data_IF_383709037795
#
_entry.id   IF_383709037795
#
_cell.length_a   1.000
_cell.length_b   1.000
_cell.length_c   1.000
_cell.angle_alpha   90.00
_cell.angle_beta   90.00
_cell.angle_gamma   90.00
#
_symmetry.space_group_name_H-M   'P 1'
#
loop_
_entity.id
_entity.type
_entity.pdbx_description
1 polymer ?
#
# COMPACT_ATOMS: atom_id res chain seq x y z
N UNK A 1 -39.41 53.67 5.06
CA UNK A 1 -38.42 52.91 5.48
C UNK A 1 -38.60 51.56 5.12
N UNK A 2 -38.82 50.85 4.01
CA UNK A 2 -39.01 49.56 4.06
C UNK A 2 -37.84 48.63 4.35
N UNK A 3 -38.18 47.54 5.21
CA UNK A 3 -37.15 46.58 6.04
C UNK A 3 -36.93 45.21 4.61
N UNK A 4 -36.14 45.37 3.83
CA UNK A 4 -35.88 44.54 3.18
C UNK A 4 -35.15 43.04 3.94
N UNK A 5 -36.18 42.33 3.99
CA UNK A 5 -36.08 40.66 5.02
C UNK A 5 -35.35 40.19 3.74
N UNK A 6 -34.13 39.70 4.17
CA UNK A 6 -33.14 39.22 3.46
C UNK A 6 -34.00 37.55 3.21
N UNK A 7 -33.73 36.88 1.81
CA UNK A 7 -33.79 35.80 1.57
C UNK A 7 -32.97 34.63 2.27
N UNK A 8 -33.59 33.57 2.89
CA UNK A 8 -32.32 32.44 3.21
C UNK A 8 -31.91 31.96 1.96
N UNK A 9 -30.62 31.86 2.23
CA UNK A 9 -29.67 31.04 1.63
C UNK A 9 -29.99 29.60 1.79
N UNK A 10 -30.38 28.79 1.07
CA UNK A 10 -30.64 27.26 1.25
C UNK A 10 -29.47 26.69 1.08
N UNK A 11 -29.27 26.04 2.39
CA UNK A 11 -27.70 25.31 2.34
C UNK A 11 -28.54 24.18 1.78
N UNK A 12 -27.96 23.79 0.69
CA UNK A 12 -27.97 22.41 0.01
C UNK A 12 -27.91 21.28 1.35
N UNK A 13 -29.16 20.42 1.39
CA UNK A 13 -28.91 19.60 2.53
C UNK A 13 -27.65 18.40 2.29
N UNK A 14 -26.95 18.31 2.91
CA UNK A 14 -26.06 17.38 3.10
C UNK A 14 -26.12 16.26 3.17
N UNK A 15 -26.13 15.61 2.03
CA UNK A 15 -26.52 14.35 1.13
C UNK A 15 -25.92 13.57 2.36
N UNK A 16 -26.81 12.82 3.39
CA UNK A 16 -26.67 11.52 4.32
C UNK A 16 -25.38 10.68 3.40
N UNK A 17 -24.58 10.43 3.68
CA UNK A 17 -23.07 9.37 3.31
C UNK A 17 -24.16 8.14 3.02
N UNK A 18 -24.08 7.06 2.23
CA UNK A 18 -24.06 5.53 2.30
C UNK A 18 -22.92 4.87 1.68
N UNK A 19 -22.92 3.80 1.72
CA UNK A 19 -21.95 3.01 0.87
C UNK A 19 -22.59 3.10 -0.66
N UNK A 20 -23.73 3.50 -1.24
CA UNK A 20 -23.88 3.58 -2.44
C UNK A 20 -23.99 5.04 -2.88
N UNK A 21 -23.19 6.00 -2.21
CA UNK A 21 -23.55 7.69 -2.73
C UNK A 21 -22.39 8.11 -3.75
N UNK A 22 -21.50 6.79 -3.79
CA UNK A 22 -20.39 7.52 -4.84
C UNK A 22 -21.14 7.20 -5.91
N UNK A 23 -21.98 6.68 -6.27
CA UNK A 23 -22.87 6.39 -7.72
C UNK A 23 -23.53 7.90 -7.91
N UNK A 24 -23.74 9.20 -7.71
CA UNK A 24 -23.70 10.33 -7.62
C UNK A 24 -22.73 11.18 -7.96
N UNK A 25 -21.61 10.76 -8.22
CA UNK A 25 -20.20 11.11 -8.76
C UNK A 25 -19.13 10.59 -9.89
N UNK A 26 -18.66 10.89 -10.22
CA UNK A 26 -18.10 10.49 -11.76
C UNK A 26 -17.11 9.71 -10.95
N UNK A 27 -17.09 8.28 -11.41
CA UNK A 27 -15.97 6.92 -10.96
C UNK A 27 -15.30 7.35 -12.23
N UNK A 28 -14.24 7.30 -11.98
CA UNK A 28 -13.04 6.69 -12.77
C UNK A 28 -12.49 5.69 -13.03
N UNK A 29 -12.35 5.17 -14.38
CA UNK A 29 -11.42 3.92 -14.11
C UNK A 29 -12.25 2.62 -13.93
N UNK A 30 -13.31 2.68 -13.98
CA UNK A 30 -14.55 1.58 -14.08
C UNK A 30 -14.21 1.03 -15.43
N UNK A 31 -14.62 -0.22 -14.98
CA UNK A 31 -15.00 -1.10 -16.12
C UNK A 31 -16.45 -0.67 -17.04
N UNK A 32 -15.93 -0.90 -18.25
CA UNK A 32 -17.46 -1.46 -18.63
C UNK A 32 -18.14 -2.72 -18.97
N UNK A 33 -18.90 -3.15 -18.28
CA UNK A 33 -19.39 -4.35 -17.87
C UNK A 33 -20.51 -4.79 -18.92
N UNK A 34 -20.70 -5.96 -19.96
CA UNK A 34 -21.85 -5.83 -21.00
C UNK A 34 -22.94 -5.89 -20.20
N UNK A 35 -23.38 -6.13 -18.97
CA UNK A 35 -24.94 -6.37 -18.47
C UNK A 35 -24.74 -5.47 -16.74
N UNK A 36 -25.31 -4.75 -16.82
CA UNK A 36 -25.59 -3.76 -15.34
C UNK A 36 -26.30 -4.52 -14.16
N UNK A 37 -27.15 -5.45 -15.18
CA UNK A 37 -27.87 -6.40 -14.36
C UNK A 37 -27.05 -7.67 -13.21
N UNK A 38 -26.12 -8.31 -14.26
CA UNK A 38 -24.92 -9.60 -13.96
C UNK A 38 -23.89 -8.72 -12.53
N UNK A 39 -23.70 -7.73 -12.83
CA UNK A 39 -22.67 -6.58 -11.71
C UNK A 39 -23.76 -6.66 -10.41
N UNK A 40 -24.84 -6.11 -10.84
CA UNK A 40 -25.63 -5.81 -9.36
C UNK A 40 -25.74 -7.70 -8.96
N UNK A 41 -26.25 -8.68 -9.82
CA UNK A 41 -26.64 -9.93 -8.93
C UNK A 41 -25.04 -10.47 -8.12
N UNK A 42 -23.52 -10.00 -8.81
CA UNK A 42 -22.80 -10.69 -8.28
C UNK A 42 -22.72 -9.27 -6.96
N UNK A 43 -22.39 -8.48 -6.97
CA UNK A 43 -22.56 -7.15 -6.24
C UNK A 43 -23.61 -7.75 -4.76
N UNK A 44 -24.44 -7.92 -5.18
CA UNK A 44 -25.62 -9.14 -3.76
C UNK A 44 -25.24 -9.96 -3.60
N UNK A 45 -24.57 -10.68 -4.51
CA UNK A 45 -23.66 -12.20 -3.64
C UNK A 45 -22.79 -11.81 -2.84
N UNK A 46 -21.42 -11.14 -3.34
CA UNK A 46 -20.67 -10.55 -2.02
C UNK A 46 -21.23 -9.95 -0.87
N UNK A 47 -22.45 -8.85 -1.16
CA UNK A 47 -23.28 -8.48 0.16
C UNK A 47 -23.56 -9.51 1.01
N UNK A 48 -23.63 -10.85 1.07
CA UNK A 48 -24.15 -12.13 1.42
C UNK A 48 -23.23 -12.86 2.01
N UNK A 49 -21.93 -12.75 1.48
CA UNK A 49 -20.47 -13.12 2.17
C UNK A 49 -20.19 -12.68 3.42
N UNK A 50 -19.18 -13.27 4.35
CA UNK A 50 -18.89 -12.82 5.49
C UNK A 50 -17.67 -11.99 4.91
N UNK A 51 -17.38 -10.47 5.60
CA UNK A 51 -16.42 -9.78 5.45
C UNK A 51 -14.92 -10.15 5.53
N UNK A 52 -13.98 -9.62 5.04
CA UNK A 52 -12.57 -10.41 4.97
C UNK A 52 -11.91 -10.09 6.24
N UNK A 53 -12.49 -8.67 7.25
CA UNK A 53 -11.43 -8.34 8.29
C UNK A 53 -12.44 -7.44 9.18
N UNK A 54 -12.21 -7.81 10.22
CA UNK A 54 -13.39 -7.42 11.47
C UNK A 54 -12.84 -5.40 11.85
N UNK A 55 -13.89 -4.93 11.88
CA UNK A 55 -13.93 -3.31 12.32
C UNK A 55 -13.08 -3.23 13.46
N UNK A 56 -13.09 -4.06 14.34
CA UNK A 56 -11.79 -3.68 15.58
C UNK A 56 -10.23 -3.85 15.01
N UNK A 57 -10.16 -4.26 14.05
CA UNK A 57 -8.24 -4.94 13.32
C UNK A 57 -8.30 -3.54 12.79
N UNK A 58 -9.29 -2.98 11.97
CA UNK A 58 -9.27 -1.67 11.09
C UNK A 58 -8.96 0.25 12.49
N UNK A 59 -9.84 -0.26 13.47
CA UNK A 59 -9.89 0.81 14.75
C UNK A 59 -8.31 0.53 15.00
N UNK A 60 -8.00 -0.92 15.53
CA UNK A 60 -6.07 -1.10 15.49
C UNK A 60 -5.32 -0.26 14.79
N UNK A 61 -5.56 -0.48 13.22
CA UNK A 61 -4.24 -0.51 12.60
C UNK A 61 -4.55 1.74 12.57
N UNK A 62 -5.73 1.82 12.58
CA UNK A 62 -6.11 3.61 12.87
C UNK A 62 -5.41 4.13 14.08
N UNK A 63 -5.12 3.26 15.29
CA UNK A 63 -3.99 3.46 16.36
C UNK A 63 -2.91 3.61 15.78
N UNK A 64 -2.57 2.52 15.17
CA UNK A 64 -1.29 2.75 15.04
C UNK A 64 -0.66 3.29 14.51
N UNK A 65 -1.31 3.74 13.83
CA UNK A 65 -0.90 4.58 12.53
C UNK A 65 -1.04 6.24 12.89
N UNK A 66 -2.06 6.34 13.74
CA UNK A 66 -1.98 7.86 14.73
C UNK A 66 -0.25 7.80 14.88
N UNK A 67 -0.10 6.91 16.28
CA UNK A 67 1.57 6.83 16.87
C UNK A 67 2.83 6.78 15.56
N UNK A 68 2.73 6.38 14.07
CA UNK A 68 3.37 6.82 13.22
C UNK A 68 3.51 8.41 12.75
N UNK A 69 1.89 9.05 12.75
CA UNK A 69 1.90 10.57 12.69
C UNK A 69 2.42 11.28 13.87
N UNK A 70 2.50 10.82 15.01
CA UNK A 70 3.57 11.15 16.16
C UNK A 70 4.88 10.80 15.87
N UNK A 71 5.17 10.18 15.50
CA UNK A 71 7.06 10.12 15.44
C UNK A 71 6.84 8.86 16.39
N UNK A 72 6.29 7.78 16.92
CA UNK A 72 6.65 6.73 17.46
C UNK A 72 6.63 5.95 16.89
N UNK A 73 6.31 5.43 15.77
CA UNK A 73 6.45 4.13 15.09
C UNK A 73 6.72 4.55 13.79
N UNK A 74 6.61 3.57 12.49
CA UNK A 74 7.16 3.63 11.38
C UNK A 74 6.46 2.70 10.41
N UNK A 75 5.37 3.27 9.39
CA UNK A 75 4.72 2.81 8.45
C UNK A 75 5.23 1.34 7.77
N UNK A 76 5.76 0.47 7.61
CA UNK A 76 6.01 -0.56 6.09
C UNK A 76 5.01 -0.82 5.58
N UNK A 77 4.70 -0.66 4.09
CA UNK A 77 3.35 -0.86 3.44
C UNK A 77 4.23 -1.72 2.55
N UNK A 78 3.74 -2.76 1.38
CA UNK A 78 4.40 -3.89 0.74
C UNK A 78 4.01 -4.64 -0.10
N UNK A 79 4.11 -5.21 -1.21
CA UNK A 79 3.63 -6.78 -1.68
C UNK A 79 3.28 -6.48 -3.11
N UNK A 80 2.55 -7.64 -3.67
CA UNK A 80 2.28 -6.91 -5.42
C UNK A 80 2.19 -6.02 -5.90
N UNK A 81 2.78 -5.97 -7.00
CA UNK A 81 2.24 -5.01 -7.90
C UNK A 81 0.65 -5.14 -8.18
N UNK A 82 0.50 -5.96 -8.34
CA UNK A 82 -0.69 -6.73 -8.81
C UNK A 82 -0.93 -8.25 -8.38
N UNK A 83 -2.02 -8.67 -7.76
CA UNK A 83 -2.34 -9.85 -7.33
C UNK A 83 -2.40 -10.62 -8.63
N UNK A 84 -2.51 -11.84 -9.05
CA UNK A 84 -3.02 -12.77 -10.05
C UNK A 84 -3.59 -14.29 -9.59
N UNK A 85 -4.60 -14.14 -10.45
CA UNK A 85 -5.43 -15.24 -10.08
C UNK A 85 -4.67 -16.79 -10.48
N UNK A 86 -3.71 -16.40 -11.38
CA UNK A 86 -2.99 -17.94 -12.03
C UNK A 86 -1.48 -17.99 -11.11
N UNK A 87 -1.20 -16.87 -10.62
CA UNK A 87 -0.30 -16.98 -9.54
C UNK A 87 -0.52 -17.25 -7.95
N UNK A 88 -1.75 -17.52 -8.08
CA UNK A 88 -2.87 -18.02 -6.58
C UNK A 88 -2.25 -19.84 -5.72
N UNK A 89 -0.80 -19.44 -5.02
CA UNK A 89 -0.08 -20.39 -4.19
C UNK A 89 0.36 -19.65 -3.14
N UNK A 90 0.80 -21.22 -2.23
CA UNK A 90 1.26 -20.81 -0.42
C UNK A 90 2.37 -20.76 -0.88
N UNK A 91 3.49 -20.67 -1.69
CA UNK A 91 4.93 -20.47 -1.16
C UNK A 91 5.02 -18.77 -1.78
N UNK A 92 4.44 -18.31 -2.46
CA UNK A 92 4.32 -17.05 -3.04
C UNK A 92 3.82 -16.24 -2.15
N UNK A 93 2.84 -16.42 -1.43
CA UNK A 93 1.69 -16.11 -0.40
C UNK A 93 3.41 -16.22 1.05
N UNK A 94 3.68 -17.01 0.89
CA UNK A 94 4.76 -16.86 2.16
C UNK A 94 5.97 -16.50 1.95
N UNK A 95 6.36 -16.22 0.97
CA UNK A 95 7.74 -15.45 0.39
C UNK A 95 7.56 -14.24 0.42
N UNK A 96 6.69 -13.65 0.19
CA UNK A 96 6.20 -12.33 -0.17
C UNK A 96 5.63 -11.81 1.74
N UNK A 97 5.24 -12.87 2.78
CA UNK A 97 5.15 -12.46 3.66
C UNK A 97 6.60 -12.73 4.48
N UNK A 98 7.18 -13.76 4.02
CA UNK A 98 8.76 -13.33 5.06
C UNK A 98 9.66 -12.10 4.38
N UNK A 99 9.48 -11.91 3.02
CA UNK A 99 10.70 -10.55 3.32
C UNK A 99 9.84 -9.33 3.58
N UNK A 100 8.39 -9.19 3.92
CA UNK A 100 8.09 -7.93 4.71
C UNK A 100 8.13 -8.28 6.60
N UNK A 101 8.38 -9.27 6.63
CA UNK A 101 8.96 -9.27 8.00
C UNK A 101 9.96 -9.15 8.08
N UNK A 102 11.24 -10.02 7.51
CA UNK A 102 12.48 -9.31 7.04
C UNK A 102 13.14 -7.86 7.27
N UNK A 103 12.08 -7.25 6.36
CA UNK A 103 12.47 -5.87 6.46
C UNK A 103 11.99 -5.13 7.80
N UNK A 104 11.10 -5.85 8.03
CA UNK A 104 10.48 -5.26 9.27
C UNK A 104 10.72 -5.22 10.73
N UNK A 105 11.74 -5.97 11.12
CA UNK A 105 12.49 -6.73 11.82
C UNK A 105 14.20 -5.33 11.68
N UNK A 106 14.53 -5.19 10.78
CA UNK A 106 15.85 -4.49 10.20
C UNK A 106 14.88 -3.13 10.75
N UNK A 107 14.18 -2.98 10.35
CA UNK A 107 13.47 -1.49 10.31
C UNK A 107 13.31 -0.87 11.92
N UNK A 108 12.70 -2.06 12.45
CA UNK A 108 12.40 -2.18 14.08
C UNK A 108 13.41 -1.73 14.79
N UNK A 109 14.53 -2.48 14.32
CA UNK A 109 16.08 -2.99 15.35
C UNK A 109 16.78 -1.47 15.17
N UNK A 110 16.81 -0.83 13.72
CA UNK A 110 17.40 0.67 13.14
C UNK A 110 17.04 1.28 14.08
N UNK A 111 16.08 1.55 13.56
CA UNK A 111 15.20 2.73 14.03
C UNK A 111 14.74 2.61 15.50
N UNK A 112 14.98 1.52 16.10
CA UNK A 112 14.18 1.34 17.85
C UNK A 112 12.83 2.36 17.76
N UNK A 113 11.80 1.82 17.19
CA UNK A 113 10.72 1.92 17.06
C UNK A 113 9.93 1.06 16.33
N UNK A 114 8.66 0.45 16.81
CA UNK A 114 7.57 0.48 16.34
C UNK A 114 7.60 0.07 14.96
N UNK A 115 7.23 -0.84 13.88
CA UNK A 115 6.68 -1.30 12.46
C UNK A 115 5.57 -1.87 12.39
N UNK A 116 4.46 -0.80 11.83
CA UNK A 116 3.18 -1.28 11.39
C UNK A 116 3.51 -1.65 10.01
N UNK A 117 3.21 -2.98 10.46
CA UNK A 117 3.33 -3.81 8.86
C UNK A 117 1.92 -4.35 8.24
N UNK A 118 2.02 -3.62 6.83
CA UNK A 118 0.66 -3.73 5.81
C UNK A 118 0.74 -4.68 4.39
N UNK A 119 0.32 -5.14 4.52
CA UNK A 119 0.52 -5.97 2.82
C UNK A 119 -0.41 -5.64 1.84
N UNK A 120 0.20 -5.10 0.60
CA UNK A 120 -0.40 -5.33 -0.56
C UNK A 120 -0.99 -6.61 -0.59
N UNK A 121 -1.69 -7.26 -0.01
CA UNK A 121 -1.99 -8.66 -0.36
C UNK A 121 -3.62 -8.73 -0.13
N UNK A 122 -4.53 -9.58 -1.07
CA UNK A 122 -5.64 -10.11 -0.71
C UNK A 122 -6.48 -9.18 -0.70
N UNK A 123 -6.34 -8.62 -2.08
CA UNK A 123 -7.28 -7.98 -2.63
C UNK A 123 -6.60 -7.13 -3.64
N UNK A 124 -5.63 -7.17 -3.75
CA UNK A 124 -4.82 -6.10 -4.78
C UNK A 124 -4.76 -6.51 -5.90
N UNK A 125 -6.45 -6.44 -7.01
CA UNK A 125 -6.18 -7.26 -8.04
C UNK A 125 -6.77 -6.69 -9.12
N UNK A 126 -7.33 -5.32 -8.76
CA UNK A 126 -7.50 -4.40 -9.76
C UNK A 126 -6.80 -2.71 -9.87
N UNK A 127 -6.44 -2.37 -11.46
CA UNK A 127 -5.42 -2.02 -11.80
C UNK A 127 -5.58 -0.78 -12.64
N UNK A 128 -5.39 0.70 -12.27
CA UNK A 128 -5.66 2.03 -13.02
C UNK A 128 -5.28 1.71 -14.58
N UNK A 129 -5.36 1.95 -15.74
CA UNK A 129 -4.89 2.07 -17.15
C UNK A 129 -4.54 3.69 -17.75
N UNK A 130 -3.58 4.30 -17.87
CA UNK A 130 -3.52 5.14 -18.65
C UNK A 130 -3.87 5.48 -19.89
N UNK A 131 -5.00 4.33 -20.18
CA UNK A 131 -5.49 4.21 -21.61
C UNK A 131 -6.72 3.56 -21.59
N UNK A 132 -7.55 3.10 -22.21
CA UNK A 132 -9.00 2.19 -21.84
C UNK A 132 -8.27 0.88 -23.19
N UNK A 133 -7.74 1.34 -24.22
CA UNK A 133 -7.35 -0.04 -24.77
C UNK A 133 -5.93 0.15 -24.65
N UNK A 134 -5.21 -1.34 -25.63
CA UNK A 134 -4.05 -1.29 -25.72
C UNK A 134 -4.21 -2.29 -27.27
N UNK A 135 -3.15 -1.40 -28.01
CA UNK A 135 -2.91 -2.15 -29.32
C UNK A 135 -1.78 -2.92 -29.33
N UNK A 136 -1.68 -4.21 -30.35
CA UNK A 136 -0.51 -4.77 -30.29
C UNK A 136 -0.99 -5.45 -31.96
N UNK A 137 0.33 -5.27 -32.44
CA UNK A 137 0.01 -5.64 -33.67
C UNK A 137 -0.56 -5.31 -34.66
N UNK A 138 -1.28 -4.20 -34.87
CA UNK A 138 -2.43 -3.51 -35.47
C UNK A 138 -3.97 -3.80 -34.69
N UNK A 139 -4.25 -4.86 -33.80
CA UNK A 139 -5.16 -5.44 -32.98
C UNK A 139 -5.29 -4.26 -32.02
N UNK A 140 -6.73 -3.43 -31.75
CA UNK A 140 -7.07 -3.05 -30.45
C UNK A 140 -7.79 -3.88 -29.92
N UNK A 141 -7.58 -3.86 -28.42
CA UNK A 141 -8.52 -4.55 -27.17
C UNK A 141 -8.17 -4.00 -26.14
N UNK A 142 -9.41 -3.95 -25.46
CA UNK A 142 -9.69 -3.57 -24.10
C UNK A 142 -8.22 -3.52 -23.24
N UNK A 143 -7.80 -2.84 -21.97
CA UNK A 143 -6.20 -2.73 -21.80
C UNK A 143 -6.71 -3.99 -20.59
N UNK A 144 -5.83 -4.34 -20.02
CA UNK A 144 -5.94 -5.60 -18.99
C UNK A 144 -6.35 -4.42 -17.39
N UNK A 145 -7.14 -4.66 -16.85
CA UNK A 145 -7.10 -3.89 -15.57
C UNK A 145 -7.21 -4.65 -14.52
N UNK A 146 -6.77 -5.70 -14.57
CA UNK A 146 -6.37 -6.73 -13.09
C UNK A 146 -7.11 -7.72 -13.69
N UNK A 147 -7.03 -9.07 -12.90
CA UNK A 147 -7.74 -10.12 -12.82
C UNK A 147 -9.25 -9.93 -12.30
N UNK A 148 -9.27 -9.31 -11.50
CA UNK A 148 -10.67 -8.58 -10.98
C UNK A 148 -11.73 -8.33 -11.96
N UNK A 149 -11.04 -7.81 -12.91
CA UNK A 149 -11.92 -7.06 -14.32
C UNK A 149 -12.32 -7.88 -15.32
N UNK A 150 -10.57 -8.11 -15.78
CA UNK A 150 -10.51 -8.99 -17.15
C UNK A 150 -9.26 -9.76 -16.88
N UNK A 151 -8.77 -10.70 -18.32
CA UNK A 151 -7.50 -11.55 -18.06
C UNK A 151 -6.39 -10.70 -18.63
N UNK A 152 -5.29 -11.34 -18.46
CA UNK A 152 -4.25 -10.64 -19.13
C UNK A 152 -3.64 -11.19 -20.59
N UNK A 153 -4.33 -12.19 -21.27
CA UNK A 153 -4.03 -12.43 -22.59
C UNK A 153 -4.56 -11.36 -23.59
N UNK A 154 -3.87 -11.28 -24.32
CA UNK A 154 -4.22 -10.62 -25.30
C UNK A 154 -5.58 -10.72 -26.50
N UNK A 155 -6.38 -11.56 -25.96
CA UNK A 155 -7.45 -12.10 -27.18
C UNK A 155 -8.83 -11.24 -26.75
N UNK A 156 -9.65 -11.05 -27.70
CA UNK A 156 -10.71 -9.97 -27.41
C UNK A 156 -11.76 -10.95 -25.89
N UNK A 157 -11.62 -12.40 -25.75
CA UNK A 157 -12.39 -13.33 -25.28
C UNK A 157 -12.32 -12.51 -23.70
N UNK A 158 -10.71 -12.96 -23.17
CA UNK A 158 -9.90 -12.44 -22.07
C UNK A 158 -10.02 -11.07 -21.85
N UNK A 159 -10.01 -9.93 -22.66
CA UNK A 159 -10.16 -8.63 -22.76
C UNK A 159 -11.55 -7.93 -22.19
N UNK A 160 -12.76 -8.74 -22.62
CA UNK A 160 -14.33 -8.36 -22.02
C UNK A 160 -13.88 -8.66 -20.18
N UNK A 161 -14.55 -6.94 -19.55
CA UNK A 161 -14.89 -7.31 -18.22
C UNK A 161 -16.03 -8.50 -18.19
N UNK A 162 -15.80 -9.50 -16.90
CA UNK A 162 -16.09 -10.25 -16.49
C UNK A 162 -16.69 -9.95 -15.22
N UNK A 163 -18.18 -9.78 -14.71
CA UNK A 163 -18.39 -9.34 -13.02
C UNK A 163 -18.00 -10.34 -12.17
N UNK A 164 -17.99 -11.88 -12.71
CA UNK A 164 -18.14 -13.03 -11.77
C UNK A 164 -16.42 -13.22 -11.31
N UNK A 165 -15.57 -12.33 -12.22
CA UNK A 165 -14.11 -11.91 -11.16
C UNK A 165 -14.15 -11.71 -10.40
N UNK A 166 -15.15 -10.85 -9.94
CA UNK A 166 -15.04 -9.99 -8.41
C UNK A 166 -15.32 -11.25 -6.97
N UNK A 167 -15.80 -12.13 -7.47
CA UNK A 167 -16.44 -13.51 -6.47
C UNK A 167 -15.46 -13.97 -6.64
N UNK A 168 -14.44 -14.32 -8.07
CA UNK A 168 -12.97 -14.93 -7.58
C UNK A 168 -12.02 -14.06 -6.89
N UNK A 169 -12.25 -13.27 -6.57
CA UNK A 169 -11.06 -11.96 -6.21
C UNK A 169 -11.75 -12.47 -4.91
N UNK A 170 -12.68 -11.83 -4.09
CA UNK A 170 -13.27 -11.99 -2.91
C UNK A 170 -12.90 -13.68 -2.05
N UNK A 171 -12.70 -14.71 -3.06
CA UNK A 171 -12.42 -16.18 -3.03
C UNK A 171 -10.99 -16.45 -2.53
N UNK A 172 -10.19 -15.47 -3.57
CA UNK A 172 -8.65 -15.42 -3.51
C UNK A 172 -7.78 -14.66 -2.17
N UNK A 173 -8.90 -13.67 -2.02
CA UNK A 173 -8.76 -13.10 -1.00
C UNK A 173 -9.11 -13.78 0.03
N UNK A 174 -9.87 -14.40 0.90
CA UNK A 174 -10.07 -14.68 2.20
C UNK A 174 -8.99 -15.69 2.55
N UNK A 175 -9.23 -17.26 1.34
CA UNK A 175 -7.78 -17.95 1.06
C UNK A 175 -6.61 -17.38 1.57
N UNK A 176 -5.93 -16.48 0.99
CA UNK A 176 -4.25 -15.49 1.08
C UNK A 176 -4.68 -15.37 2.88
N UNK A 177 -5.24 -14.46 2.93
CA UNK A 177 -5.70 -13.76 4.57
C UNK A 177 -5.52 -14.67 5.67
N UNK A 178 -6.47 -15.52 5.60
CA UNK A 178 -6.59 -16.76 5.92
C UNK A 178 -5.19 -17.44 6.48
N UNK A 179 -4.49 -17.44 5.31
CA UNK A 179 -3.04 -18.32 5.50
C UNK A 179 -2.07 -17.08 5.77
N UNK A 180 -1.97 -16.39 5.91
CA UNK A 180 -1.62 -15.01 6.58
C UNK A 180 -1.29 -14.70 7.96
N UNK A 181 -2.59 -15.00 8.23
CA UNK A 181 -3.21 -14.84 9.94
C UNK A 181 -2.28 -16.06 10.49
N UNK A 182 -2.78 -17.14 9.63
CA UNK A 182 -2.03 -18.59 10.74
C UNK A 182 -0.64 -18.65 10.39
N UNK A 183 0.21 -17.82 9.35
CA UNK A 183 1.72 -17.13 9.23
C UNK A 183 1.93 -16.48 10.43
N UNK A 184 0.85 -15.63 10.89
CA UNK A 184 1.39 -14.39 11.97
C UNK A 184 1.02 -14.65 13.03
N UNK A 185 0.74 -15.83 13.08
CA UNK A 185 0.54 -16.58 14.72
C UNK A 185 1.04 -17.86 14.99
N UNK A 186 0.82 -18.11 13.73
CA UNK A 186 1.73 -20.00 13.87
C UNK A 186 3.07 -20.17 13.99
N UNK A 187 3.50 -19.37 14.61
CA UNK A 187 5.01 -19.20 14.83
C UNK A 187 5.80 -19.00 13.40
N UNK A 188 5.30 -18.60 12.41
CA UNK A 188 6.27 -18.25 11.17
C UNK A 188 6.74 -16.60 11.22
N UNK A 189 6.29 -15.88 12.14
CA UNK A 189 6.45 -14.75 12.42
C UNK A 189 7.23 -14.80 13.54
N UNK A 190 8.43 -15.45 14.14
CA UNK A 190 8.83 -15.61 15.52
C UNK A 190 10.26 -14.82 15.17
N UNK A 191 10.60 -14.06 15.95
CA UNK A 191 11.54 -13.12 15.66
C UNK A 191 13.23 -13.68 15.51
N UNK A 192 13.31 -15.27 16.16
CA UNK A 192 14.31 -15.98 15.99
C UNK A 192 14.45 -16.30 14.26
N UNK A 193 13.46 -16.75 14.03
CA UNK A 193 13.08 -17.23 12.78
C UNK A 193 13.50 -16.36 11.52
N UNK A 194 12.81 -15.29 11.51
CA UNK A 194 13.16 -14.07 10.66
C UNK A 194 14.36 -13.58 11.25
N UNK A 195 15.34 -13.27 11.88
CA UNK A 195 16.72 -13.37 11.79
C UNK A 195 17.46 -13.94 11.10
N UNK A 196 17.24 -15.72 11.51
CA UNK A 196 17.81 -16.02 10.95
C UNK A 196 17.67 -16.40 9.17
N UNK A 197 16.57 -15.80 8.65
CA UNK A 197 16.75 -15.85 6.98
C UNK A 197 17.12 -14.54 6.61
N UNK A 198 17.48 -13.75 7.59
CA UNK A 198 18.57 -12.03 7.17
C UNK A 198 19.84 -13.01 7.12
N UNK A 199 20.24 -13.80 7.93
CA UNK A 199 21.50 -14.07 7.92
C UNK A 199 21.90 -14.89 7.27
N UNK A 200 20.92 -16.30 6.48
CA UNK A 200 20.52 -16.70 5.35
C UNK A 200 21.18 -15.60 4.12
N UNK A 201 20.33 -14.71 3.79
CA UNK A 201 20.53 -13.77 3.19
C UNK A 201 21.83 -12.91 2.47
N UNK A 202 22.29 -12.67 3.81
CA UNK A 202 23.70 -12.15 4.10
C UNK A 202 24.80 -12.91 3.59
N UNK A 203 24.82 -14.47 3.68
CA UNK A 203 25.86 -15.62 3.18
C UNK A 203 26.10 -15.03 1.48
N UNK A 204 25.15 -14.94 0.98
CA UNK A 204 25.40 -14.62 -0.61
C UNK A 204 25.35 -13.46 -0.91
N UNK A 205 25.49 -12.37 -0.08
CA UNK A 205 25.13 -10.86 -0.66
C UNK A 205 26.83 -10.14 -1.03
N UNK A 206 26.72 -9.83 -1.94
CA UNK A 206 27.89 -9.50 -2.63
C UNK A 206 28.30 -8.26 -1.63
N UNK A 207 27.35 -7.65 -0.74
CA UNK A 207 27.83 -6.33 0.01
C UNK A 207 27.37 -6.76 1.70
N UNK A 208 27.30 -8.05 1.93
CA UNK A 208 27.39 -8.51 3.12
C UNK A 208 28.15 -7.90 4.17
N UNK A 209 29.37 -7.62 4.00
CA UNK A 209 30.20 -6.23 5.04
C UNK A 209 29.15 -5.30 5.66
N UNK A 210 28.78 -4.85 4.57
CA UNK A 210 27.91 -3.49 5.30
C UNK A 210 26.78 -3.59 6.17
N UNK A 211 26.73 -4.90 6.21
CA UNK A 211 25.12 -5.41 6.30
C UNK A 211 25.65 -6.15 7.84
N UNK A 212 26.57 -7.28 7.63
CA UNK A 212 26.94 -7.88 8.68
C UNK A 212 26.34 -7.53 10.56
N UNK A 213 27.22 -5.89 10.54
CA UNK A 213 27.28 -5.24 11.59
C UNK A 213 25.73 -5.72 12.71
N UNK A 214 25.02 -5.43 11.71
CA UNK A 214 23.25 -4.51 12.09
C UNK A 214 22.84 -6.19 12.57
N UNK A 215 22.93 -7.23 11.40
CA UNK A 215 22.56 -8.72 11.93
C UNK A 215 22.83 -9.47 12.99
N UNK A 216 24.90 -8.80 13.52
CA UNK A 216 25.36 -9.47 14.62
C UNK A 216 24.83 -8.65 16.20
N UNK A 217 24.36 -7.49 15.85
CA UNK A 217 23.97 -6.78 17.35
C UNK A 217 22.64 -7.18 17.13
N UNK A 218 21.74 -7.59 15.96
CA UNK A 218 20.15 -7.99 16.38
C UNK A 218 20.11 -8.79 17.62
N UNK A 219 21.50 -10.61 16.54
CA UNK A 219 21.76 -11.66 17.58
C UNK A 219 21.83 -11.44 18.75
N UNK A 220 22.76 -10.36 19.00
CA UNK A 220 23.56 -10.48 20.29
C UNK A 220 21.79 -9.16 21.28
N UNK A 221 21.20 -9.10 21.27
CA UNK A 221 20.39 -8.17 21.97
C UNK A 221 18.84 -9.73 21.85
N UNK A 222 19.03 -10.39 20.98
CA UNK A 222 17.73 -11.51 20.98
C UNK A 222 18.37 -12.16 22.03
N UNK A 223 19.88 -12.71 22.27
CA UNK A 223 20.51 -13.25 23.17
C UNK A 223 20.43 -13.36 24.30
N UNK A 224 20.53 -11.90 24.40
CA UNK A 224 20.48 -11.07 25.65
C UNK A 224 19.18 -10.60 26.42
N UNK A 225 18.19 -11.00 25.56
CA UNK A 225 16.78 -10.96 26.24
C UNK A 225 16.29 -12.36 26.32
N UNK A 226 16.89 -13.64 25.92
CA UNK A 226 16.58 -15.00 26.10
C UNK A 226 17.51 -15.19 27.70
N UNK A 227 18.60 -14.35 27.92
CA UNK A 227 19.87 -14.37 29.24
C UNK A 227 18.98 -13.66 30.22
N UNK A 228 17.67 -12.68 29.93
CA UNK A 228 16.74 -12.32 30.99
C UNK A 228 15.46 -12.54 30.56
N UNK A 229 15.57 -14.01 30.32
CA UNK A 229 14.01 -14.61 30.66
C UNK A 229 13.07 -14.29 30.01
N UNK A 230 13.05 -13.15 28.76
CA UNK A 230 12.23 -13.22 27.26
C UNK A 230 12.63 -13.93 26.64
N UNK A 231 11.28 -14.91 26.13
CA UNK A 231 11.88 -16.04 24.73
C UNK A 231 10.50 -16.04 24.35
N UNK A 232 10.81 -16.54 23.06
CA UNK A 232 9.62 -17.31 22.14
C UNK A 232 8.47 -18.49 22.55
N UNK A 233 9.36 -18.86 23.84
CA UNK A 233 7.90 -19.81 24.60
C UNK A 233 7.00 -18.98 25.72
N UNK A 234 7.51 -17.97 26.15
CA UNK A 234 6.75 -17.48 26.92
C UNK A 234 6.40 -15.73 26.85
N UNK A 235 6.80 -15.28 25.70
CA UNK A 235 6.73 -13.71 25.56
C UNK A 235 5.50 -13.93 23.69
N UNK A 236 4.89 -13.64 23.92
CA UNK A 236 3.70 -14.28 22.64
C UNK A 236 4.30 -12.66 21.61
N UNK A 237 4.90 -11.87 22.31
CA UNK A 237 5.25 -10.78 21.56
C UNK A 237 6.69 -10.68 20.73
N UNK A 238 7.02 -11.79 20.83
CA UNK A 238 8.25 -12.20 20.37
C UNK A 238 7.86 -12.85 19.25
N UNK A 239 6.80 -14.03 19.15
CA UNK A 239 6.63 -15.43 19.07
C UNK A 239 6.35 -15.00 17.70
N UNK A 240 4.84 -13.98 17.81
CA UNK A 240 3.67 -13.64 16.86
C UNK A 240 3.54 -12.01 16.28
N UNK A 241 3.28 -12.01 15.35
CA UNK A 241 2.87 -10.22 15.03
C UNK A 241 1.74 -10.16 14.27
N UNK A 242 1.29 -8.70 14.19
CA UNK A 242 -0.12 -8.34 13.55
C UNK A 242 0.75 -7.74 11.89
N UNK A 243 -0.05 -8.68 11.48
CA UNK A 243 0.03 -8.08 9.73
C UNK A 243 -1.16 -7.74 8.96
N UNK A 244 -1.28 -6.47 8.69
CA UNK A 244 -2.59 -5.50 7.92
C UNK A 244 -3.00 -6.00 6.34
N UNK A 245 -3.79 -5.27 5.81
CA UNK A 245 -3.89 -5.99 4.47
C UNK A 245 -4.03 -4.81 4.05
N UNK A 246 -3.90 -4.46 2.65
CA UNK A 246 -4.22 -2.78 1.60
C UNK A 246 -4.34 -3.53 0.40
N UNK A 247 -5.17 -2.47 -0.06
CA UNK A 247 -4.97 -2.67 -1.59
C UNK A 247 -5.99 -1.24 -2.05
N UNK A 248 -5.77 -0.98 -3.52
CA UNK A 248 -6.43 0.39 -4.14
C UNK A 248 -7.97 0.08 -3.97
N UNK A 249 -8.51 0.92 -3.56
CA UNK A 249 -9.87 0.95 -3.32
C UNK A 249 -10.50 1.58 -4.51
N UNK A 250 -10.25 0.43 -6.03
CA UNK A 250 -10.82 1.61 -7.18
C UNK A 250 -11.70 0.85 -7.83
N UNK A 251 -12.09 -0.59 -8.04
CA UNK A 251 -13.65 -0.85 -8.18
C UNK A 251 -14.58 -1.00 -7.23
N UNK A 252 -15.47 0.13 -7.48
CA UNK A 252 -16.24 0.57 -6.38
C UNK A 252 -17.81 -0.27 -6.14
N UNK A 253 -17.72 -1.40 -7.14
CA UNK A 253 -18.71 -2.15 -7.11
C UNK A 253 -18.05 -3.47 -5.81
N UNK A 254 -17.26 -3.79 -6.13
CA UNK A 254 -16.51 -4.32 -4.99
C UNK A 254 -16.52 -4.24 -3.79
N UNK A 255 -15.95 -2.80 -3.46
CA UNK A 255 -16.13 -1.88 -2.45
C UNK A 255 -17.23 -1.90 -1.64
N UNK A 256 -18.18 -0.97 -2.07
CA UNK A 256 -19.75 -0.95 -1.93
C UNK A 256 -20.07 -2.40 -1.39
N UNK A 257 -20.10 -3.63 -1.62
CA UNK A 257 -20.65 -5.03 -1.39
C UNK A 257 -19.94 -5.23 -0.95
N UNK A 258 -18.67 -5.03 -0.23
CA UNK A 258 -17.80 -5.61 1.34
C UNK A 258 -17.81 -4.67 2.49
N UNK A 259 -18.72 -3.25 1.86
CA UNK A 259 -19.00 -2.68 2.84
C UNK A 259 -19.94 -2.83 4.32
N UNK A 260 -19.54 -3.25 5.60
CA UNK A 260 -20.28 -3.80 6.42
C UNK A 260 -20.58 -2.71 7.86
N UNK A 261 -21.79 -2.25 8.58
CA UNK A 261 -21.97 -1.97 9.48
C UNK A 261 -21.60 -2.55 10.77
N UNK A 262 -20.42 -1.59 11.40
CA UNK A 262 -19.54 -2.58 12.75
C UNK A 262 -20.63 -2.62 13.58
N UNK A 263 -21.21 -3.49 14.66
CA UNK A 263 -22.53 -4.26 15.45
C UNK A 263 -21.71 -3.67 16.79
N UNK A 264 -20.93 -3.58 17.02
CA UNK A 264 -20.56 -2.42 17.93
C UNK A 264 -20.51 -0.93 17.68
N UNK A 265 -20.57 0.22 16.73
CA UNK A 265 -20.55 1.16 16.94
C UNK A 265 -21.46 1.67 16.33
N UNK A 266 -22.10 0.74 15.55
CA UNK A 266 -23.15 1.67 14.17
C UNK A 266 -22.25 1.89 12.85
N UNK A 267 -20.99 2.32 12.82
CA UNK A 267 -20.21 3.14 11.88
C UNK A 267 -20.21 2.03 10.60
N UNK A 268 -19.78 2.42 9.65
CA UNK A 268 -19.54 1.52 8.23
C UNK A 268 -17.97 1.61 8.60
N UNK A 269 -17.75 0.10 7.85
CA UNK A 269 -16.32 0.20 7.28
C UNK A 269 -16.15 -0.67 6.11
N UNK A 270 -14.96 -0.83 5.25
CA UNK A 270 -15.06 -1.30 4.04
C UNK A 270 -14.20 -2.35 4.91
N UNK A 271 -14.84 -3.87 4.36
CA UNK A 271 -14.63 -4.91 5.13
C UNK A 271 -13.85 -5.99 4.06
N UNK A 272 -13.44 -5.24 2.56
CA UNK A 272 -12.36 -5.67 1.67
C UNK A 272 -10.64 -5.91 2.73
N UNK A 273 -10.70 -5.14 2.92
CA UNK A 273 -9.00 -5.06 3.87
C UNK A 273 -9.04 -4.20 5.06
N UNK A 274 -7.76 -3.86 5.23
CA UNK A 274 -8.07 -3.58 7.10
C UNK A 274 -7.39 -1.55 6.62
N UNK A 275 -6.84 -0.87 5.59
CA UNK A 275 -6.86 0.13 4.97
C UNK A 275 -6.53 0.32 3.20
N UNK A 276 -7.15 0.95 2.56
CA UNK A 276 -7.47 1.14 1.77
C UNK A 276 -6.58 1.91 0.73
N UNK A 277 -6.38 2.56 -0.56
CA UNK A 277 -5.81 3.80 -0.74
C UNK A 277 -6.57 4.33 -1.98
N UNK A 278 -6.55 5.52 -2.28
CA UNK A 278 -7.24 6.47 -3.25
C UNK A 278 -5.75 6.81 -4.21
N UNK A 279 -6.24 6.19 -5.08
CA UNK A 279 -4.84 6.38 -6.71
C UNK A 279 -4.54 7.23 -6.91
N UNK A 280 -3.78 7.79 -7.86
CA UNK A 280 -3.23 8.90 -8.51
C UNK A 280 -4.40 9.71 -9.73
N UNK A 281 -4.70 8.53 -10.28
CA UNK A 281 -5.91 8.45 -11.53
C UNK A 281 -7.07 8.94 -10.82
N UNK A 282 -7.26 8.51 -9.31
CA UNK A 282 -8.78 8.48 -8.82
C UNK A 282 -8.97 9.33 -7.79
N UNK A 283 -8.15 10.50 -7.44
CA UNK A 283 -8.14 11.05 -6.38
C UNK A 283 -8.80 12.86 -6.44
N UNK A 284 -9.76 12.79 -7.45
CA UNK A 284 -10.67 13.70 -8.19
C UNK A 284 -11.69 14.41 -6.70
N UNK A 285 -11.20 15.43 -6.31
CA UNK A 285 -11.93 15.99 -5.03
C UNK A 285 -13.61 15.71 -4.97
N UNK A 286 -14.05 16.16 -5.92
CA UNK A 286 -15.20 15.30 -6.47
C UNK A 286 -15.71 14.03 -7.13
N UNK A 287 -14.75 13.19 -6.77
CA UNK A 287 -14.73 12.08 -7.87
C UNK A 287 -15.45 11.02 -6.57
N UNK A 288 -15.93 9.82 -7.33
CA UNK A 288 -16.82 9.37 -6.66
C UNK A 288 -15.41 8.01 -5.68
N UNK A 289 -14.38 8.18 -5.76
CA UNK A 289 -13.50 7.33 -4.49
C UNK A 289 -13.08 8.03 -3.23
N UNK A 290 -13.33 9.26 -3.79
CA UNK A 290 -13.24 10.38 -2.78
C UNK A 290 -14.48 10.50 -1.76
N UNK A 291 -15.54 10.40 -2.12
CA UNK A 291 -16.66 9.87 -1.46
C UNK A 291 -16.84 8.85 -1.00
N UNK A 292 -16.74 7.83 -1.81
CA UNK A 292 -16.77 6.59 -0.98
C UNK A 292 -15.94 6.62 0.16
N UNK A 293 -14.56 6.82 0.21
CA UNK A 293 -13.83 6.74 1.20
C UNK A 293 -13.66 7.50 2.35
N UNK A 294 -14.63 8.81 1.99
CA UNK A 294 -14.78 9.94 3.10
C UNK A 294 -15.78 9.07 4.31
N UNK A 295 -16.70 8.11 3.94
CA UNK A 295 -17.94 7.97 4.85
C UNK A 295 -17.41 6.17 5.58
N UNK A 296 -16.56 5.92 4.71
CA UNK A 296 -15.87 4.66 5.62
C UNK A 296 -14.92 4.55 6.51
N UNK A 297 -14.59 4.17 8.33
CA UNK A 297 -13.94 3.85 9.41
C UNK A 297 -12.44 3.50 9.13
N UNK A 298 -12.55 2.93 8.42
CA UNK A 298 -10.93 2.32 7.80
C UNK A 298 -9.75 3.18 7.70
N UNK A 299 -8.66 3.13 8.65
CA UNK A 299 -7.84 3.96 7.89
C UNK A 299 -7.31 4.36 6.33
N UNK A 300 -6.98 5.04 6.18
CA UNK A 300 -7.00 5.35 4.52
C UNK A 300 -5.71 6.10 4.39
N UNK A 301 -5.47 6.11 2.69
CA UNK A 301 -4.21 6.41 1.80
C UNK A 301 -4.85 7.30 0.71
N UNK A 302 -4.11 8.11 0.46
CA UNK A 302 -4.06 8.55 -0.95
C UNK A 302 -2.91 9.40 -1.84
N UNK A 303 -2.36 8.53 -3.00
CA UNK A 303 -1.39 9.25 -3.38
C UNK A 303 -1.31 10.13 -3.79
N UNK A 304 -0.01 10.78 -3.74
CA UNK A 304 0.39 12.02 -3.83
C UNK A 304 1.26 11.98 -5.10
N UNK A 305 0.78 12.57 -6.18
CA UNK A 305 1.77 13.05 -7.43
C UNK A 305 2.49 14.17 -7.38
N UNK A 306 3.34 14.10 -8.31
CA UNK A 306 4.31 15.38 -8.60
C UNK A 306 3.26 16.86 -8.86
N UNK A 307 2.11 16.81 -9.27
CA UNK A 307 1.45 17.61 -10.00
C UNK A 307 0.75 18.39 -8.95
N UNK A 308 0.71 17.70 -7.71
CA UNK A 308 -0.25 17.93 -6.46
C UNK A 308 -0.23 19.47 -6.14
N UNK A 309 -1.30 20.53 -6.08
CA UNK A 309 -1.10 21.52 -5.45
C UNK A 309 -1.17 21.78 -4.14
N UNK A 310 -0.90 22.61 -3.62
CA UNK A 310 -1.37 22.80 -1.41
C UNK A 310 -2.74 22.91 -1.18
N UNK A 311 -3.30 23.86 -1.94
CA UNK A 311 -4.73 24.53 -1.77
C UNK A 311 -5.23 22.64 -2.40
N UNK A 312 -5.25 22.05 -2.93
CA UNK A 312 -5.57 21.16 -3.79
C UNK A 312 -5.51 19.78 -2.38
N UNK A 313 -4.24 19.39 -1.77
CA UNK A 313 -3.88 18.32 -0.92
C UNK A 313 -5.07 18.95 0.39
N UNK A 314 -5.02 20.19 0.83
CA UNK A 314 -5.79 20.79 2.32
C UNK A 314 -6.74 19.94 2.14
N UNK A 315 -7.38 20.77 0.36
CA UNK A 315 -9.04 20.38 0.52
C UNK A 315 -9.55 18.62 1.04
N UNK A 316 -8.46 18.24 0.03
CA UNK A 316 -8.37 16.52 0.03
C UNK A 316 -8.63 15.90 1.48
N UNK A 317 -7.56 17.05 2.52
CA UNK A 317 -7.20 16.26 3.50
C UNK A 317 -8.71 16.68 4.73
N UNK A 318 -9.16 17.79 4.31
CA UNK A 318 -10.60 17.97 4.56
C UNK A 318 -11.59 17.27 4.60
N UNK A 319 -11.66 16.97 3.34
CA UNK A 319 -12.76 15.80 3.07
C UNK A 319 -12.51 14.18 3.69
N UNK A 320 -11.28 14.09 3.37
CA UNK A 320 -11.06 12.53 4.04
C UNK A 320 -10.77 12.36 5.54
N UNK A 321 -10.09 13.32 6.12
CA UNK A 321 -10.03 13.53 7.92
C UNK A 321 -10.51 14.74 8.36
N UNK A 322 -11.86 14.96 8.20
CA UNK A 322 -12.73 16.00 8.80
C UNK A 322 -12.57 16.13 10.25
N UNK A 323 -12.56 15.34 11.07
CA UNK A 323 -12.24 15.43 12.47
C UNK A 323 -10.46 15.53 12.58
N UNK A 324 -9.55 15.44 12.11
CA UNK A 324 -7.86 15.83 11.84
C UNK A 324 -7.67 14.51 12.87
N UNK A 325 -8.32 13.65 13.12
CA UNK A 325 -7.63 12.62 13.33
C UNK A 325 -6.53 11.57 12.92
N UNK A 326 -5.12 11.62 13.96
CA UNK A 326 -3.84 11.80 13.36
C UNK A 326 -3.93 10.36 12.35
N UNK A 327 -4.27 9.19 12.88
CA UNK A 327 -4.76 7.97 12.05
C UNK A 327 -5.39 7.86 10.92
N UNK A 328 -6.25 8.53 10.29
CA UNK A 328 -7.04 8.44 9.57
C UNK A 328 -6.30 8.39 8.22
N UNK A 329 -5.28 9.17 7.88
CA UNK A 329 -5.20 9.75 6.77
C UNK A 329 -3.70 9.28 6.52
N UNK A 330 -3.04 8.93 5.37
CA UNK A 330 -1.60 8.40 5.17
C UNK A 330 -1.41 9.00 3.53
N UNK A 331 -0.67 10.46 3.41
CA UNK A 331 -0.60 10.43 2.31
C UNK A 331 0.29 10.14 1.78
N UNK A 332 0.61 9.61 0.67
CA UNK A 332 1.26 8.23 0.16
C UNK A 332 2.34 9.32 -1.51
N UNK A 333 3.18 9.54 -1.34
CA UNK A 333 4.28 10.79 -2.15
C UNK A 333 4.81 9.67 -2.92
N UNK A 334 4.35 10.20 -4.28
CA UNK A 334 5.17 9.02 -5.41
C UNK A 334 5.84 10.27 -6.68
N UNK A 335 6.55 11.07 -6.49
CA UNK A 335 7.27 12.45 -7.49
C UNK A 335 8.10 11.96 -8.27
N UNK A 336 8.96 11.08 -7.70
CA UNK A 336 10.51 10.40 -8.98
C UNK A 336 11.55 11.18 -7.79
N UNK A 337 12.60 10.23 -8.07
CA UNK A 337 14.20 10.78 -8.08
C UNK A 337 14.33 11.78 -8.21
N UNK A 338 14.19 12.71 -8.82
CA UNK A 338 14.39 14.12 -9.85
C UNK A 338 13.50 15.26 -9.83
N UNK A 339 11.85 14.60 -8.68
CA UNK A 339 11.52 16.03 -8.62
C UNK A 339 10.65 16.11 -7.00
N UNK A 340 11.28 15.06 -6.67
CA UNK A 340 10.07 14.55 -4.74
C UNK A 340 11.41 16.07 -3.97
N UNK A 341 12.42 16.18 -4.22
CA UNK A 341 13.19 17.22 -3.25
C UNK A 341 12.73 18.63 -3.30
N UNK A 342 12.17 19.27 -4.53
CA UNK A 342 11.76 20.18 -4.69
C UNK A 342 10.78 20.88 -5.02
N UNK A 343 9.30 19.71 -4.89
CA UNK A 343 7.83 19.61 -4.51
C UNK A 343 7.84 19.43 -3.44
N UNK A 344 8.00 18.32 -2.15
CA UNK A 344 7.26 18.04 -1.04
C UNK A 344 7.85 18.86 -0.32
N UNK A 345 8.45 19.69 0.33
CA UNK A 345 8.75 20.99 1.22
C UNK A 345 7.45 21.69 0.83
N UNK A 346 7.06 22.07 -0.17
CA UNK A 346 5.48 23.51 -0.55
C UNK A 346 4.50 22.75 0.74
N UNK A 347 4.22 21.22 0.26
CA UNK A 347 2.80 20.38 0.71
C UNK A 347 3.53 19.99 1.99
N UNK A 348 4.16 19.83 2.54
CA UNK A 348 4.23 19.55 4.36
C UNK A 348 4.70 20.72 4.46
N UNK A 349 4.80 22.10 4.55
CA UNK A 349 4.77 23.14 5.09
C UNK A 349 3.28 23.62 5.06
N UNK A 350 2.55 23.47 4.06
CA UNK A 350 0.86 23.64 3.91
C UNK A 350 -0.06 23.06 4.62
N UNK A 351 0.35 21.30 4.77
CA UNK A 351 0.04 20.63 5.93
C UNK A 351 -0.12 21.63 7.52
N UNK A 352 1.38 21.12 7.93
CA UNK A 352 1.91 21.89 8.89
C UNK A 352 1.33 23.41 9.27
N UNK A 353 1.17 24.28 8.22
CA UNK A 353 0.74 25.56 8.60
C UNK A 353 -1.03 25.43 9.17
N UNK A 354 -1.52 24.42 8.47
CA UNK A 354 -3.00 24.83 8.96
C UNK A 354 -3.38 23.46 9.81
N UNK A 355 -2.27 22.58 10.36
CA UNK A 355 -2.25 22.00 12.02
C UNK A 355 -2.53 20.86 11.46
N UNK A 356 -2.79 20.08 10.09
CA UNK A 356 -3.28 18.83 9.59
C UNK A 356 -2.62 17.87 10.40
N UNK A 357 -3.08 16.45 10.91
CA UNK A 357 -2.00 15.35 11.17
C UNK A 357 -2.27 14.40 10.16
N UNK A 358 -1.55 13.98 9.67
CA UNK A 358 -1.38 12.83 8.57
C UNK A 358 -0.15 12.20 8.94
N UNK A 359 0.17 10.53 8.46
CA UNK A 359 0.71 10.23 8.33
C UNK A 359 1.43 10.28 6.51
N UNK A 360 2.84 10.68 6.80
CA UNK A 360 3.75 10.20 5.29
C UNK A 360 3.68 9.47 5.34
N UNK A 361 4.33 9.26 4.10
CA UNK A 361 4.41 7.56 3.20
C UNK A 361 5.61 8.01 1.80
N UNK A 362 6.27 7.16 1.60
CA UNK A 362 7.06 7.39 0.42
C UNK A 362 6.91 6.42 -0.20
N UNK A 363 6.50 6.35 -1.68
CA UNK A 363 5.84 5.64 -2.68
C UNK A 363 6.71 5.70 -3.51
N UNK A 364 8.63 5.49 -3.93
CA UNK A 364 9.65 5.48 -4.17
C UNK A 364 9.73 4.55 -5.43
N UNK A 365 8.52 3.84 -6.27
CA UNK A 365 8.04 2.99 -6.75
C UNK A 365 7.89 3.72 -8.23
N UNK A 366 6.40 4.48 -7.87
CA UNK A 366 5.55 4.47 -8.87
C UNK A 366 6.48 5.65 -10.04
N UNK A 367 6.70 6.68 -9.34
CA UNK A 367 7.52 7.89 -9.95
C UNK A 367 8.76 7.49 -10.86
N UNK A 368 9.00 6.43 -10.53
CA UNK A 368 10.52 6.16 -11.04
C UNK A 368 10.80 4.87 -12.21
N UNK A 369 9.66 4.65 -12.54
CA UNK A 369 9.09 3.81 -13.94
C UNK A 369 9.61 4.61 -15.34
N UNK A 370 10.54 3.59 -15.89
CA UNK A 370 10.90 3.84 -17.08
C UNK A 370 10.89 2.60 -18.02
N UNK A 371 10.95 2.81 -19.34
CA UNK A 371 10.92 1.70 -20.64
C UNK A 371 12.77 1.72 -20.74
N UNK A 372 12.59 0.62 -20.55
CA UNK A 372 14.14 0.08 -20.81
C UNK A 372 14.55 -0.09 -22.54
N UNK A 373 15.60 -0.03 -23.41
CA UNK A 373 16.09 -0.36 -24.39
C UNK A 373 15.02 -1.47 -25.09
N UNK A 374 14.95 -2.56 -24.55
CA UNK A 374 14.55 -4.12 -24.58
C UNK A 374 12.95 -3.97 -24.51
N UNK A 375 12.30 -2.62 -24.35
CA UNK A 375 11.09 -2.44 -24.56
C UNK A 375 10.24 -3.46 -23.04
N UNK A 376 11.38 -3.96 -22.10
CA UNK A 376 10.65 -4.32 -20.60
C UNK A 376 9.82 -2.69 -19.90
N UNK A 377 9.30 -2.39 -19.29
CA UNK A 377 9.43 -1.67 -18.44
C UNK A 377 10.37 -1.90 -17.17
N UNK A 378 10.91 -1.00 -16.48
CA UNK A 378 11.91 -1.70 -15.01
C UNK A 378 11.84 -0.01 -14.48
N UNK A 379 12.86 -0.18 -13.20
CA UNK A 379 13.02 0.49 -12.06
C UNK A 379 14.36 1.30 -12.02
N UNK A 380 15.14 1.77 -11.24
CA UNK A 380 16.43 1.67 -11.52
C UNK A 380 16.21 1.84 -9.73
N UNK A 381 16.90 0.81 -8.90
CA UNK A 381 17.31 0.78 -7.83
C UNK A 381 17.75 1.97 -7.34
N UNK A 382 18.77 2.55 -7.48
CA UNK A 382 19.75 3.57 -7.14
C UNK A 382 18.55 4.90 -7.08
N UNK A 383 17.75 5.26 -7.72
CA UNK A 383 16.67 6.33 -7.92
C UNK A 383 15.47 6.05 -7.47
N UNK A 384 15.52 4.27 -6.74
CA UNK A 384 14.39 4.25 -5.66
C UNK A 384 14.81 4.89 -4.34
N UNK A 385 16.11 4.42 -4.34
CA UNK A 385 16.91 4.86 -2.99
C UNK A 385 17.23 6.03 -2.70
N UNK A 386 17.47 6.96 -3.84
CA UNK A 386 17.64 8.77 -3.79
C UNK A 386 16.11 9.22 -3.54
N UNK A 387 15.06 8.77 -4.32
CA UNK A 387 13.32 9.03 -3.22
C UNK A 387 13.52 9.48 -2.24
N UNK A 388 13.65 8.02 -1.56
CA UNK A 388 13.48 7.43 0.27
C UNK A 388 14.43 8.77 0.65
N UNK A 389 15.67 8.54 0.32
CA UNK A 389 17.02 9.76 1.07
C UNK A 389 16.16 11.13 1.25
N UNK A 390 15.88 11.31 -0.21
CA UNK A 390 15.55 12.64 -0.35
C UNK A 390 13.98 12.97 0.30
N UNK A 391 12.92 11.93 0.58
CA UNK A 391 12.22 12.12 1.30
C UNK A 391 12.61 12.39 2.72
N UNK A 392 13.33 11.25 3.23
CA UNK A 392 13.75 11.88 4.81
C UNK A 392 14.63 12.98 5.23
N UNK A 393 15.07 13.53 4.48
CA UNK A 393 15.61 14.91 4.16
C UNK A 393 14.74 16.39 3.77
N UNK A 394 14.14 16.14 3.25
CA UNK A 394 12.67 17.50 3.57
C UNK A 394 11.97 16.86 4.62
N UNK A 395 11.83 16.20 5.04
CA UNK A 395 11.05 15.53 6.24
C UNK A 395 11.89 16.37 7.39
N UNK A 396 12.78 15.88 7.51
CA UNK A 396 14.01 16.60 8.84
C UNK A 396 14.11 18.00 8.70
N UNK A 397 14.55 18.46 7.40
CA UNK A 397 14.86 19.80 7.31
C UNK A 397 13.38 20.98 7.57
N UNK A 398 12.17 20.25 7.17
CA UNK A 398 10.78 20.90 7.14
C UNK A 398 10.66 20.51 8.98
N UNK A 399 11.48 19.83 9.68
CA UNK A 399 10.61 19.64 11.18
C UNK A 399 9.39 18.61 11.37
N UNK A 400 9.25 17.52 10.09
CA UNK A 400 8.16 16.56 10.28
C UNK A 400 8.77 15.68 10.09
N UNK A 401 7.82 14.73 10.14
CA UNK A 401 8.15 13.10 10.29
C UNK A 401 8.30 12.39 9.27
N UNK A 402 9.26 11.54 8.91
CA UNK A 402 9.04 10.81 7.60
C UNK A 402 8.31 9.41 7.85
N UNK A 403 6.88 9.40 8.23
CA UNK A 403 6.29 7.92 8.95
C UNK A 403 6.45 6.80 8.21
N UNK A 404 6.68 6.57 7.22
CA UNK A 404 6.70 5.01 6.41
C UNK A 404 7.38 5.29 4.96
N UNK A 405 7.48 4.18 4.64
CA UNK A 405 7.31 3.69 3.12
C UNK A 405 6.49 2.79 2.81
N UNK A 406 6.03 2.96 0.93
CA UNK A 406 5.14 2.03 0.46
C UNK A 406 5.33 1.11 -0.94
N UNK A 407 6.00 -0.02 -0.86
CA UNK A 407 7.06 -0.82 -1.93
C UNK A 407 5.77 -1.65 -2.97
N UNK A 408 6.42 -1.59 -4.10
CA UNK A 408 6.06 -2.92 -4.98
C UNK A 408 7.18 -4.22 -4.96
N UNK A 409 6.39 -5.11 -3.83
CA UNK A 409 7.73 -6.01 -3.52
C UNK A 409 7.64 -7.52 -3.83
N UNK A 410 8.64 -8.87 -3.93
CA UNK A 410 7.97 -10.32 -4.26
C UNK A 410 9.05 -11.05 -3.29
N UNK A 411 8.81 -11.90 -3.16
CA UNK A 411 9.49 -12.82 -2.40
C UNK A 411 10.42 -13.74 -3.32
N UNK A 412 9.99 -13.50 -4.42
CA UNK A 412 10.37 -14.00 -6.03
C UNK A 412 11.90 -13.94 -5.97
N UNK A 413 12.81 -14.79 -6.49
CA UNK A 413 13.76 -14.31 -7.32
C UNK A 413 13.25 -13.94 -8.88
N UNK A 414 12.90 -12.33 -9.17
CA UNK A 414 12.48 -12.02 -10.16
C UNK A 414 13.87 -10.71 -10.70
N UNK A 415 13.70 -10.82 -11.97
CA UNK A 415 14.44 -9.47 -12.43
C UNK A 415 13.69 -8.50 -13.07
N UNK A 416 13.44 -8.11 -12.42
CA UNK A 416 12.33 -6.71 -12.92
C UNK A 416 12.88 -4.94 -12.59
N UNK A 417 13.34 -4.80 -11.63
CA UNK A 417 14.12 -3.57 -11.54
C UNK A 417 15.72 -3.65 -11.75
N UNK A 418 16.22 -2.87 -12.15
CA UNK A 418 17.49 -2.69 -12.52
C UNK A 418 18.66 -2.24 -10.94
N UNK A 419 19.63 -2.59 -11.21
CA UNK A 419 20.90 -2.07 -10.08
C UNK A 419 20.68 -2.88 -8.74
N UNK A 420 20.71 -2.34 -7.77
CA UNK A 420 20.85 -3.60 -6.39
C UNK A 420 22.22 -4.03 -6.28
N UNK A 421 22.51 -4.83 -5.56
CA UNK A 421 23.82 -5.35 -5.31
C UNK A 421 24.15 -6.11 -6.19
N UNK A 422 23.31 -6.91 -6.87
CA UNK A 422 23.83 -7.58 -8.00
C UNK A 422 23.87 -7.01 -9.43
N UNK A 423 23.99 -6.00 -9.04
CA UNK A 423 24.03 -4.84 -10.82
C UNK A 423 23.05 -5.35 -11.86
N UNK A 424 21.65 -5.91 -11.77
CA UNK A 424 20.94 -6.48 -12.53
C UNK A 424 20.64 -5.45 -13.53
N UNK A 425 20.90 -5.87 -14.88
CA UNK A 425 21.75 -4.74 -16.12
C UNK A 425 19.82 -5.12 -16.78
N UNK A 426 19.88 -3.86 -17.98
CA UNK A 426 18.75 -3.78 -18.43
C UNK A 426 18.37 -5.27 -19.78
N UNK A 427 19.63 -5.93 -19.82
CA UNK A 427 19.37 -7.50 -20.62
C UNK A 427 18.95 -8.27 -19.60
N UNK A 428 19.55 -8.33 -18.22
CA UNK A 428 19.32 -9.52 -17.84
C UNK A 428 17.49 -9.14 -17.36
N UNK A 429 17.17 -8.71 -17.77
CA UNK A 429 15.19 -8.37 -16.96
C UNK A 429 14.22 -9.59 -17.78
N UNK A 430 14.71 -10.05 -19.14
CA UNK A 430 14.41 -11.34 -19.90
C UNK A 430 14.97 -12.70 -18.84
N UNK A 431 15.43 -12.62 -18.10
CA UNK A 431 15.75 -13.98 -17.69
C UNK A 431 14.67 -14.49 -16.50
N UNK A 432 14.26 -13.45 -16.05
CA UNK A 432 12.79 -13.58 -15.10
C UNK A 432 12.13 -12.70 -14.79
N UNK A 433 11.23 -11.63 -15.81
CA UNK A 433 10.23 -11.08 -15.63
C UNK A 433 9.14 -11.36 -15.35
N UNK A 434 8.49 -11.62 -14.71
CA UNK A 434 7.38 -12.42 -13.87
C UNK A 434 5.65 -11.15 -13.91
N UNK A 435 5.70 -10.36 -13.47
CA UNK A 435 4.85 -9.20 -13.05
C UNK A 435 3.99 -9.30 -14.31
N UNK A 436 3.05 -8.61 -14.28
CA UNK A 436 1.81 -8.41 -15.11
C UNK A 436 1.39 -6.77 -15.66
N UNK A 437 1.96 -6.30 -14.19
CA UNK A 437 1.90 -4.78 -14.23
C UNK A 437 3.21 -3.69 -14.40
N UNK A 438 3.36 -3.31 -13.01
CA UNK A 438 5.06 -2.67 -12.96
C UNK A 438 5.88 -3.55 -12.22
N UNK A 439 7.69 -3.47 -12.31
CA UNK A 439 8.56 -3.87 -11.83
C UNK A 439 8.65 -3.74 -10.62
N UNK A 440 8.63 -5.48 -9.88
CA UNK A 440 8.60 -5.02 -8.67
C UNK A 440 10.33 -5.18 -8.24
N UNK A 441 10.48 -5.00 -6.36
CA UNK A 441 12.02 -5.06 -5.86
C UNK A 441 12.15 -6.81 -5.24
N UNK A 442 13.06 -7.70 -6.29
CA UNK A 442 13.01 -9.16 -5.43
C UNK A 442 13.39 -9.04 -3.97
N UNK A 443 13.87 -10.01 -3.73
CA UNK A 443 13.80 -10.09 -2.12
C UNK A 443 14.91 -9.74 -1.53
N UNK A 444 15.83 -9.82 -2.71
CA UNK A 444 17.64 -9.13 -2.44
C UNK A 444 17.71 -7.87 -2.12
N UNK A 445 17.16 -7.36 -3.05
CA UNK A 445 16.65 -5.41 -3.66
C UNK A 445 16.32 -5.31 -2.07
N UNK A 446 14.77 -5.72 -1.90
CA UNK A 446 14.30 -5.37 -0.58
C UNK A 446 14.84 -5.66 0.75
N UNK A 447 15.55 -6.46 0.80
CA UNK A 447 16.57 -6.18 2.12
C UNK A 447 17.69 -5.37 2.16
N UNK A 448 18.52 -4.96 0.66
CA UNK A 448 19.18 -3.98 0.74
C UNK A 448 18.68 -2.58 0.86
N UNK A 449 17.32 -2.25 0.25
CA UNK A 449 16.51 -1.21 0.58
C UNK A 449 16.45 -0.95 2.42
N UNK A 450 15.91 -2.17 3.41
CA UNK A 450 15.63 -2.29 4.24
C UNK A 450 17.06 -1.32 5.16
N UNK A 451 18.32 -2.21 4.93
CA UNK A 451 19.65 -1.77 5.38
C UNK A 451 19.95 -0.47 5.21
N UNK A 452 19.95 0.08 4.19
CA UNK A 452 19.65 1.62 3.65
C UNK A 452 18.65 2.42 4.45
N UNK A 453 17.49 2.07 4.45
CA UNK A 453 16.45 2.96 5.21
C UNK A 453 16.77 2.98 6.80
N UNK A 454 17.22 1.78 7.39
CA UNK A 454 17.99 1.58 8.65
C UNK A 454 18.81 2.83 9.09
N UNK A 455 19.95 2.78 8.05
CA UNK A 455 20.84 3.99 8.63
C UNK A 455 20.09 5.60 8.37
N UNK A 456 19.03 5.87 7.23
CA UNK A 456 18.55 7.41 7.86
C UNK A 456 17.50 7.19 9.16
N UNK A 457 17.07 5.93 9.50
CA UNK A 457 16.57 5.85 10.52
C UNK A 457 17.07 6.33 11.67
N UNK A 458 18.39 5.72 11.98
CA UNK A 458 18.81 6.27 12.82
C UNK A 458 19.31 7.13 13.03
N UNK A 459 19.87 7.78 12.02
CA UNK A 459 20.14 9.15 11.66
C UNK A 459 19.30 10.51 12.33
N UNK A 460 18.45 10.56 12.22
CA UNK A 460 16.90 11.44 12.49
C UNK A 460 17.19 11.07 14.14
N UNK A 461 17.74 10.12 14.44
CA UNK A 461 17.50 10.30 16.45
C UNK A 461 18.38 10.75 16.49
N UNK A 462 19.54 10.93 16.41
CA UNK A 462 20.63 11.86 16.51
C UNK A 462 20.52 13.20 16.19
N UNK A 463 19.72 13.78 15.24
CA UNK A 463 19.52 14.62 14.94
C UNK A 463 18.65 15.56 15.13
#
# INVERSE_FOLDING_TARGET
MEVELGVPVSESPTQVWTPQSWRNFTAHQQPKYASAEDVSQVAKQLAGHPPLVFAAEARELRRQLAQVAEGKAFLLQGGDCAESFADFNANRIRDTFKVLLQMAVVLTFAGNLPVVKVARMAGQYAKPRSADTETVNGIELPSYRGDIINGIDFTNEARQPDPQRMVTAYNQSAATLNLLRAFAQGGLADLHQVHGWNLSFLKNNPQREKYAQLAERLQEALEFMAVCGVTSENTPAIRETVLYTSHEALLLEYEQALTRTDSLTGKWYDCSAHMLWIGERTRQLDGAHVEFLSGVCNPIGVKVGPSMQPDELLRLIDKLNPENDAGRLTLITRMGADTLGDKLPELVRAVQREGRSVVWSTDPMHGNTVKAGNGYKTRDFDKILREIRDFFSVHWAEGSHPGGIHLEMTGEHVTECTGGAWKISEADLASCYRTQCDPRLNADQVLELAFCVSEWLRAGRIA
#
